data_IF_395436289094
#
_entry.id   IF_395436289094
#
_cell.length_a   1.000
_cell.length_b   1.000
_cell.length_c   1.000
_cell.angle_alpha   90.00
_cell.angle_beta   90.00
_cell.angle_gamma   90.00
#
_symmetry.space_group_name_H-M   'P 1'
#
loop_
_entity.id
_entity.type
_entity.pdbx_description
1 polymer ?
#
# COMPACT_ATOMS: atom_id res chain seq x y z
N UNK A 1 8.86 11.33 -5.19
CA UNK A 1 7.88 10.20 -5.80
C UNK A 1 6.83 10.71 -6.78
N UNK A 2 6.98 9.94 -7.60
CA UNK A 2 6.04 9.92 -8.79
C UNK A 2 4.80 9.76 -8.32
N UNK A 3 3.92 10.49 -9.57
CA UNK A 3 2.23 10.63 -9.17
C UNK A 3 1.48 9.18 -9.82
N UNK A 4 2.01 8.87 -10.64
CA UNK A 4 1.03 7.33 -10.97
C UNK A 4 1.65 6.54 -10.09
N UNK A 5 3.06 6.18 -9.85
CA UNK A 5 3.60 4.90 -8.68
C UNK A 5 2.71 5.05 -7.50
N UNK A 6 2.76 6.33 -6.71
CA UNK A 6 2.39 7.21 -5.70
C UNK A 6 0.26 6.55 -5.61
N UNK A 7 -0.32 6.81 -6.75
CA UNK A 7 -1.47 6.15 -6.66
C UNK A 7 -2.04 4.90 -6.99
N UNK A 8 -1.43 4.54 -7.98
CA UNK A 8 -1.18 2.79 -8.11
C UNK A 8 -0.98 1.94 -7.23
N UNK A 9 0.21 2.66 -6.39
CA UNK A 9 0.71 1.92 -4.66
C UNK A 9 -0.60 2.11 -3.69
N UNK A 10 -1.62 3.26 -3.33
CA UNK A 10 -2.65 3.35 -2.57
C UNK A 10 -3.77 2.85 -2.95
N UNK A 11 -4.20 3.12 -4.23
CA UNK A 11 -5.13 2.65 -4.86
C UNK A 11 -5.51 1.01 -5.27
N UNK A 12 -4.34 0.26 -5.45
CA UNK A 12 -4.27 -0.82 -5.50
C UNK A 12 -3.71 -1.62 -4.24
N UNK A 13 -3.90 -1.13 -2.90
CA UNK A 13 -3.48 -1.37 -1.80
C UNK A 13 -4.87 -2.08 -1.09
N UNK A 14 -5.31 -3.18 -0.50
CA UNK A 14 -6.41 -3.95 -0.29
C UNK A 14 -6.61 -3.95 1.80
N UNK A 15 -7.24 -2.75 2.03
CA UNK A 15 -7.51 -2.67 3.68
C UNK A 15 -8.28 -4.00 4.28
N UNK A 16 -7.78 -4.83 4.93
CA UNK A 16 -8.35 -5.58 5.84
C UNK A 16 -8.67 -5.87 7.15
N UNK A 17 -9.58 -6.22 7.53
CA UNK A 17 -9.53 -6.94 8.96
C UNK A 17 -9.39 -7.93 9.49
N UNK A 18 -8.55 -8.42 10.43
CA UNK A 18 -7.92 -9.75 11.12
C UNK A 18 -7.80 -9.68 12.37
N UNK A 19 -7.47 -10.92 12.82
CA UNK A 19 -6.86 -11.13 14.02
C UNK A 19 -6.01 -12.25 13.73
N UNK A 20 -4.72 -11.75 14.63
CA UNK A 20 -3.59 -12.74 15.03
C UNK A 20 -4.11 -14.14 15.43
N UNK A 21 -3.88 -15.49 14.77
CA UNK A 21 -3.80 -16.80 15.46
C UNK A 21 -3.54 -17.24 16.50
N UNK A 22 -2.37 -16.82 17.12
CA UNK A 22 -1.66 -16.68 18.53
C UNK A 22 -1.52 -15.28 19.27
N UNK A 23 -3.06 -14.54 18.67
CA UNK A 23 -2.85 -13.29 19.74
C UNK A 23 -3.70 -13.44 20.99
N UNK A 24 -3.24 -12.79 22.06
CA UNK A 24 -4.05 -12.53 23.48
C UNK A 24 -4.78 -12.07 23.94
N UNK A 25 -5.08 -10.54 22.61
CA UNK A 25 -6.22 -9.79 23.06
C UNK A 25 -7.15 -10.33 22.44
N UNK A 26 -7.40 -10.81 21.74
CA UNK A 26 -8.99 -11.01 20.91
C UNK A 26 -9.27 -9.54 19.69
N UNK A 27 -8.71 -8.83 19.65
CA UNK A 27 -8.83 -7.40 19.10
C UNK A 27 -9.11 -7.91 17.72
N UNK A 28 -9.98 -7.08 16.86
CA UNK A 28 -9.84 -7.10 15.80
C UNK A 28 -8.68 -6.01 15.16
N UNK A 29 -8.11 -6.50 14.64
CA UNK A 29 -6.90 -5.24 13.42
C UNK A 29 -7.30 -4.85 12.22
N UNK A 30 -6.82 -3.92 11.83
CA UNK A 30 -7.20 -3.29 10.44
C UNK A 30 -5.51 -2.74 9.87
N UNK A 31 -5.49 -3.37 8.74
CA UNK A 31 -4.46 -3.04 8.34
C UNK A 31 -4.11 -3.48 6.59
N UNK A 32 -3.45 -3.91 6.52
CA UNK A 32 -2.87 -4.68 5.09
C UNK A 32 -2.32 -5.89 4.93
N UNK A 33 -2.19 -6.93 4.01
CA UNK A 33 -1.20 -8.03 4.55
C UNK A 33 0.01 -7.93 3.47
N UNK A 34 0.82 -8.34 4.18
CA UNK A 34 2.37 -7.91 3.26
C UNK A 34 3.17 -8.39 2.01
N UNK A 35 2.65 -9.62 2.07
CA UNK A 35 2.45 -10.53 0.69
C UNK A 35 1.58 -9.85 -0.22
N UNK A 36 0.36 -9.26 -0.10
CA UNK A 36 -0.76 -8.66 -0.82
C UNK A 36 0.10 -7.39 -1.57
N UNK A 37 1.36 -6.65 -0.70
CA UNK A 37 1.86 -5.44 -1.18
C UNK A 37 3.05 -6.16 -2.15
N UNK A 38 3.81 -7.08 -1.63
CA UNK A 38 4.87 -7.75 -2.16
C UNK A 38 4.28 -7.69 -3.90
N UNK A 39 3.08 -8.88 -4.33
CA UNK A 39 2.38 -8.73 -5.18
C UNK A 39 1.81 -7.60 -6.39
N UNK A 40 1.38 -6.23 -5.18
CA UNK A 40 1.05 -5.22 -5.66
C UNK A 40 2.32 -4.17 -6.42
N UNK A 41 3.26 -4.26 -5.51
CA UNK A 41 4.69 -4.05 -5.81
C UNK A 41 5.39 -4.44 -7.20
N UNK A 42 5.49 -5.74 -7.55
CA UNK A 42 5.54 -6.16 -8.63
C UNK A 42 4.71 -6.01 -9.78
N UNK A 43 3.42 -5.86 -9.89
CA UNK A 43 1.91 -5.84 -10.48
C UNK A 43 2.42 -4.04 -10.99
N UNK A 44 2.77 -3.70 -10.52
CA UNK A 44 3.18 -1.64 -10.58
C UNK A 44 4.35 -1.29 -11.06
N UNK A 45 5.28 -2.81 -11.13
CA UNK A 45 6.81 -2.20 -11.79
C UNK A 45 7.62 -1.72 -11.25
N UNK A 46 7.58 -2.19 -9.32
CA UNK A 46 8.48 -1.26 -8.13
C UNK A 46 9.22 -2.80 -7.92
N UNK A 47 10.09 -2.56 -7.75
CA UNK A 47 11.19 -3.84 -6.77
C UNK A 47 10.65 -3.95 -5.22
N UNK A 48 10.52 -4.92 -4.60
CA UNK A 48 10.49 -5.13 -3.06
C UNK A 48 11.08 -4.20 -2.22
N UNK A 49 12.70 -4.17 -3.04
CA UNK A 49 13.70 -3.86 -2.52
C UNK A 49 13.79 -2.18 -2.48
N UNK A 50 13.36 -1.88 -3.54
CA UNK A 50 13.22 -0.14 -3.77
C UNK A 50 12.08 0.32 -2.99
N UNK A 51 11.32 -0.42 -2.30
CA UNK A 51 10.01 0.34 -1.14
C UNK A 51 10.13 0.35 0.35
N UNK A 52 10.87 0.72 1.01
CA UNK A 52 11.06 0.40 2.27
C UNK A 52 9.84 0.40 2.97
N UNK A 53 8.74 0.82 2.19
CA UNK A 53 7.53 -0.10 3.14
C UNK A 53 7.14 -1.22 3.18
N UNK A 54 7.80 -2.08 2.32
CA UNK A 54 7.69 -3.57 2.55
C UNK A 54 9.09 -4.31 3.31
N UNK A 55 8.71 -5.04 4.29
CA UNK A 55 10.23 -5.90 4.45
C UNK A 55 9.80 -7.46 4.93
N UNK A 56 10.57 -8.17 3.49
CA UNK A 56 10.96 -9.49 3.36
C UNK A 56 12.84 -9.75 4.01
N UNK A 57 12.52 -10.76 5.12
CA UNK A 57 13.96 -11.45 5.74
C UNK A 57 14.00 -12.32 6.06
N UNK A 58 14.78 -13.37 5.97
CA UNK A 58 15.03 -14.98 6.80
C UNK A 58 14.51 -14.90 8.15
N UNK A 59 13.18 -15.86 8.35
CA UNK A 59 13.70 -16.08 10.01
C UNK A 59 14.78 -16.51 10.37
N UNK A 60 15.05 -15.91 11.41
CA UNK A 60 16.87 -16.84 11.66
C UNK A 60 16.13 -16.98 13.20
N UNK A 61 16.82 -17.98 13.68
CA UNK A 61 17.79 -18.60 15.00
C UNK A 61 18.80 -18.50 15.80
N UNK A 62 19.07 -18.14 16.96
CA UNK A 62 20.07 -18.27 17.22
C UNK A 62 20.75 -19.82 18.08
N UNK A 63 21.81 -20.08 17.65
CA UNK A 63 22.32 -21.19 18.56
C UNK A 63 22.61 -20.66 19.72
N UNK A 64 22.08 -21.93 20.78
CA UNK A 64 21.64 -21.49 22.48
C UNK A 64 23.63 -21.35 23.01
N UNK A 65 24.45 -21.79 22.34
CA UNK A 65 25.45 -22.39 22.91
C UNK A 65 26.55 -21.23 22.09
N UNK A 66 26.46 -21.21 20.65
CA UNK A 66 27.32 -19.50 20.30
C UNK A 66 26.44 -18.53 19.90
N UNK A 67 25.28 -18.48 19.99
CA UNK A 67 24.53 -17.23 19.70
C UNK A 67 24.82 -16.55 17.95
N UNK A 68 25.35 -17.80 17.26
CA UNK A 68 25.38 -17.39 15.84
C UNK A 68 23.54 -17.75 15.33
N UNK A 69 23.73 -16.68 14.75
CA UNK A 69 22.08 -16.48 13.81
C UNK A 69 22.24 -17.65 12.26
N UNK A 70 21.38 -18.57 12.62
CA UNK A 70 21.07 -19.28 10.94
C UNK A 70 20.10 -19.34 10.63
N UNK A 71 19.30 -19.34 9.56
CA UNK A 71 17.78 -19.02 8.54
C UNK A 71 17.25 -20.30 9.43
N UNK A 72 15.76 -20.27 9.59
CA UNK A 72 14.93 -21.20 9.94
C UNK A 72 14.81 -21.80 8.49
N UNK A 73 14.55 -22.99 8.36
CA UNK A 73 14.00 -23.92 7.25
C UNK A 73 12.67 -24.74 7.31
N UNK A 74 12.22 -24.70 6.58
CA UNK A 74 10.45 -25.31 6.22
C UNK A 74 11.14 -27.09 5.75
N UNK A 75 10.50 -27.44 5.84
CA UNK A 75 10.48 -28.95 5.77
C UNK A 75 10.85 -29.58 4.58
N UNK A 76 11.23 -28.91 3.19
CA UNK A 76 12.05 -29.00 1.88
C UNK A 76 13.59 -28.18 2.22
N UNK A 77 14.03 -28.14 3.01
CA UNK A 77 15.41 -27.21 3.38
C UNK A 77 14.93 -25.45 2.80
N UNK A 78 14.22 -24.77 2.47
CA UNK A 78 14.18 -23.66 2.24
C UNK A 78 13.76 -22.94 3.27
N UNK A 79 14.80 -21.83 3.17
CA UNK A 79 14.81 -20.53 4.34
C UNK A 79 12.95 -19.50 4.75
N UNK A 80 12.51 -19.87 5.58
CA UNK A 80 11.12 -19.47 6.19
C UNK A 80 11.33 -17.69 6.19
N UNK A 81 10.50 -17.35 5.58
CA UNK A 81 10.08 -15.14 5.48
C UNK A 81 9.50 -14.93 6.45
N UNK A 82 10.11 -14.11 7.41
CA UNK A 82 9.79 -13.14 8.20
C UNK A 82 8.73 -12.15 7.21
N UNK A 83 7.58 -11.23 7.30
CA UNK A 83 7.36 -10.42 6.64
C UNK A 83 6.48 -9.29 7.27
N UNK A 84 6.83 -8.00 6.80
CA UNK A 84 6.61 -6.97 7.52
C UNK A 84 5.99 -5.85 6.87
N UNK A 85 5.36 -4.68 7.45
CA UNK A 85 5.24 -3.30 6.80
C UNK A 85 5.43 -2.39 7.65
N UNK A 86 6.27 -1.20 7.37
CA UNK A 86 6.66 0.07 7.84
C UNK A 86 5.26 0.98 7.05
N UNK A 87 4.13 0.62 8.41
CA UNK A 87 3.11 2.12 7.70
C UNK A 87 3.53 3.29 7.41
N UNK A 88 4.23 4.31 8.17
CA UNK A 88 4.66 5.36 8.03
C UNK A 88 5.28 5.48 6.80
N UNK A 89 6.00 4.27 5.96
CA UNK A 89 6.38 4.55 4.66
C UNK A 89 4.83 4.93 3.24
N UNK A 90 3.84 4.47 4.02
CA UNK A 90 2.59 5.13 3.42
C UNK A 90 1.80 6.02 3.30
N UNK A 91 2.73 6.76 4.22
CA UNK A 91 2.33 8.34 4.44
C UNK A 91 2.51 9.23 3.25
N UNK A 92 3.63 9.09 2.60
CA UNK A 92 3.97 10.25 1.76
C UNK A 92 3.35 9.75 0.26
N UNK A 93 3.28 8.61 -0.48
CA UNK A 93 2.39 8.03 -1.48
C UNK A 93 0.92 8.57 -0.83
N UNK A 94 0.12 8.34 0.48
CA UNK A 94 -1.17 8.76 0.40
C UNK A 94 -1.28 9.94 0.45
N UNK A 95 0.22 11.35 1.08
CA UNK A 95 -0.40 12.27 0.52
C UNK A 95 -0.11 13.22 -1.22
N UNK A 96 0.29 12.34 -1.61
CA UNK A 96 0.50 13.03 -3.19
C UNK A 96 -0.33 12.41 -3.67
N UNK A 97 -0.83 11.12 -3.09
CA UNK A 97 -2.58 10.56 -4.18
C UNK A 97 -3.31 11.69 -3.93
N UNK A 98 -3.93 12.11 -2.47
CA UNK A 98 -4.93 12.83 -2.34
C UNK A 98 -4.24 14.62 -3.03
N UNK A 99 -3.13 15.06 -2.84
CA UNK A 99 -3.12 15.88 -4.04
C UNK A 99 -3.10 16.01 -5.01
N UNK A 100 -2.63 14.52 -5.83
CA UNK A 100 -3.56 14.29 -7.56
C UNK A 100 -4.56 14.58 -7.30
N UNK A 101 -5.82 13.52 -6.57
CA UNK A 101 -7.15 13.45 -6.83
C UNK A 101 -8.21 15.05 -6.20
N UNK A 102 -7.28 15.89 -5.54
CA UNK A 102 -7.98 17.13 -5.74
C UNK A 102 -7.89 17.99 -7.07
N UNK A 103 -6.44 17.90 -7.08
CA UNK A 103 -5.91 18.79 -8.53
C UNK A 103 -7.21 17.93 -9.54
N UNK A 104 -7.50 16.67 -9.68
CA UNK A 104 -8.84 16.08 -10.43
C UNK A 104 -9.68 16.88 -10.19
N UNK A 105 -10.66 16.89 -8.94
CA UNK A 105 -12.06 17.55 -8.43
C UNK A 105 -11.94 18.79 -9.05
N UNK A 106 -11.01 19.81 -8.54
CA UNK A 106 -10.92 20.60 -9.27
C UNK A 106 -11.00 21.21 -10.63
N UNK A 107 -10.30 20.34 -11.28
CA UNK A 107 -10.60 20.47 -12.91
C UNK A 107 -11.54 19.92 -13.20
N UNK A 108 -12.19 19.05 -12.58
CA UNK A 108 -13.66 18.49 -12.96
C UNK A 108 -14.82 19.71 -12.10
N UNK A 109 -14.71 20.41 -11.43
CA UNK A 109 -15.37 21.13 -10.98
C UNK A 109 -15.14 22.04 -12.24
N UNK A 110 -14.65 22.91 -12.75
CA UNK A 110 -14.30 23.37 -13.58
C UNK A 110 -15.13 23.90 -14.88
N UNK A 111 -14.60 22.13 -15.35
CA UNK A 111 -16.12 21.80 -16.24
C UNK A 111 -16.89 21.67 -16.40
N UNK A 112 -17.33 21.56 -15.02
CA UNK A 112 -18.66 20.90 -14.91
C UNK A 112 -19.71 22.45 -14.93
N UNK A 113 -19.01 24.02 -14.15
CA UNK A 113 -19.41 24.82 -14.00
C UNK A 113 -19.54 25.32 -15.28
N UNK A 114 -18.61 25.30 -16.25
CA UNK A 114 -18.46 25.83 -17.84
C UNK A 114 -19.74 25.09 -18.99
N UNK A 115 -20.07 23.89 -18.69
CA UNK A 115 -20.99 22.85 -19.06
C UNK A 115 -22.34 23.79 -18.77
N UNK A 116 -22.46 23.94 -17.16
CA UNK A 116 -23.68 24.23 -16.79
C UNK A 116 -24.17 25.94 -17.39
N UNK A 117 -23.09 26.71 -17.58
CA UNK A 117 -22.89 28.41 -17.95
C UNK A 117 -23.82 27.96 -19.49
N UNK A 118 -22.93 27.14 -20.36
CA UNK A 118 -23.02 26.86 -21.61
C UNK A 118 -24.72 26.60 -21.88
N UNK A 119 -25.24 25.30 -21.03
CA UNK A 119 -26.34 24.97 -20.80
C UNK A 119 -27.45 25.85 -20.38
N UNK A 120 -27.19 26.55 -19.58
CA UNK A 120 -27.93 28.17 -19.02
C UNK A 120 -28.38 29.15 -20.20
N UNK A 121 -27.18 29.41 -20.41
CA UNK A 121 -27.45 29.97 -21.94
C UNK A 121 -28.07 29.77 -23.06
N UNK A 122 -28.52 28.37 -23.54
CA UNK A 122 -28.77 27.86 -23.98
C UNK A 122 -30.27 28.38 -23.48
N UNK A 123 -30.63 27.65 -22.45
CA UNK A 123 -32.12 27.89 -22.11
C UNK A 123 -32.84 29.10 -21.89
N UNK A 124 -32.18 30.15 -21.93
CA UNK A 124 -32.62 31.97 -21.89
C UNK A 124 -32.76 32.34 -23.23
N UNK A 125 -32.99 31.55 -24.36
CA UNK A 125 -33.09 32.45 -25.76
C UNK A 125 -34.51 32.00 -26.24
N UNK A 126 -35.45 31.85 -25.00
CA UNK A 126 -37.07 31.63 -25.71
C UNK A 126 -37.84 32.61 -24.55
#
# INVERSE_FOLDING_TARGET
>A
MDEERATALIMGARPVTYKYNDGTSGRTHWGLIAQDIETLLTEIGIDAEDFAGFVKSPKEQADERTGELSPVLDEDGNPVYEYGLRYEEFVAPLIKMVQAQQRKIDSLEERMRKLEDTMGGLTGEH
#
